data_IF_503730558034
#
_entry.id   IF_503730558034
#
_cell.length_a   1.000
_cell.length_b   1.000
_cell.length_c   1.000
_cell.angle_alpha   90.00
_cell.angle_beta   90.00
_cell.angle_gamma   90.00
#
_symmetry.space_group_name_H-M   'P 1'
#
loop_
_entity.id
_entity.type
_entity.pdbx_description
1 polymer ?
#
# COMPACT_ATOMS: atom_id res chain seq x y z
N UNK A 1 -21.13 9.33 35.85
CA UNK A 1 -19.83 8.68 36.28
C UNK A 1 -18.62 9.58 35.27
N UNK A 2 -17.30 9.87 36.52
CA UNK A 2 -16.29 10.39 35.45
C UNK A 2 -15.39 9.74 34.54
N UNK A 3 -15.91 8.21 34.68
CA UNK A 3 -14.77 7.34 33.57
C UNK A 3 -15.59 6.22 32.92
N UNK A 4 -15.63 5.92 31.37
CA UNK A 4 -15.95 5.27 30.73
C UNK A 4 -15.15 4.32 29.92
N UNK A 5 -15.22 2.79 30.52
CA UNK A 5 -14.35 2.02 29.18
C UNK A 5 -14.67 1.76 28.21
N UNK A 6 -13.83 1.20 27.06
CA UNK A 6 -14.27 0.32 26.02
C UNK A 6 -13.15 -0.86 25.55
N UNK A 7 -13.66 -1.51 25.55
CA UNK A 7 -12.85 -3.08 25.40
C UNK A 7 -13.08 -3.77 24.23
N UNK A 8 -11.99 -3.94 23.19
CA UNK A 8 -12.50 -5.03 22.21
C UNK A 8 -11.33 -5.75 21.71
N UNK A 9 -11.84 -7.68 21.40
CA UNK A 9 -10.99 -8.44 20.67
C UNK A 9 -11.54 -8.42 18.99
N UNK A 10 -10.54 -8.40 17.84
CA UNK A 10 -11.05 -8.83 16.30
C UNK A 10 -10.14 -9.14 15.95
N UNK A 11 -10.52 -10.31 15.16
CA UNK A 11 -9.78 -11.35 14.28
C UNK A 11 -10.58 -11.24 12.73
N UNK A 12 -9.63 -10.42 11.78
CA UNK A 12 -10.10 -10.79 10.45
C UNK A 12 -9.43 -11.60 9.46
N UNK A 13 -10.48 -12.45 8.69
CA UNK A 13 -9.02 -12.81 7.59
C UNK A 13 -10.09 -12.81 6.40
N UNK A 14 -9.17 -12.42 5.47
CA UNK A 14 -9.15 -11.81 4.24
C UNK A 14 -7.91 -13.36 3.07
N UNK A 15 -9.78 -13.86 3.10
CA UNK A 15 -8.88 -14.77 1.75
C UNK A 15 -9.02 -14.38 0.08
N UNK A 16 -8.06 -14.72 -0.60
CA UNK A 16 -7.64 -14.53 -2.04
C UNK A 16 -7.33 -15.53 -2.76
N UNK A 17 -7.84 -15.58 -3.51
CA UNK A 17 -8.03 -16.28 -4.82
C UNK A 17 -7.93 -15.60 -6.09
N UNK A 18 -6.82 -15.99 -6.77
CA UNK A 18 -6.71 -15.36 -8.30
C UNK A 18 -6.25 -16.66 -9.22
N UNK A 19 -7.53 -16.18 -10.38
CA UNK A 19 -7.71 -17.72 -11.25
C UNK A 19 -6.78 -16.39 -12.87
N UNK A 20 -5.71 -17.22 -13.01
CA UNK A 20 -5.42 -16.36 -14.05
C UNK A 20 -5.67 -17.45 -15.45
N UNK A 21 -6.00 -16.98 -16.39
CA UNK A 21 -7.33 -17.76 -17.57
C UNK A 21 -6.77 -17.18 -19.08
N UNK A 22 -6.33 -17.69 -19.97
CA UNK A 22 -6.30 -17.37 -21.49
C UNK A 22 -4.76 -17.26 -21.86
N UNK A 23 -3.82 -17.66 -20.85
CA UNK A 23 -2.74 -17.17 -21.18
C UNK A 23 -1.53 -18.46 -21.88
N UNK A 24 -0.61 -18.38 -22.22
CA UNK A 24 0.04 -19.28 -23.28
C UNK A 24 1.43 -19.56 -22.03
N UNK A 25 1.25 -20.90 -21.93
CA UNK A 25 2.72 -21.64 -20.71
C UNK A 25 3.66 -21.97 -22.02
N UNK A 26 4.38 -21.04 -22.14
CA UNK A 26 6.11 -21.22 -22.37
C UNK A 26 6.70 -22.32 -23.03
N UNK A 27 6.57 -23.77 -22.24
CA UNK A 27 7.08 -24.75 -22.75
C UNK A 27 6.41 -25.27 -23.65
N UNK A 28 5.06 -25.16 -23.44
CA UNK A 28 3.81 -25.54 -24.53
C UNK A 28 3.89 -24.74 -26.10
N UNK A 29 4.33 -23.50 -25.67
CA UNK A 29 4.68 -22.61 -27.10
C UNK A 29 6.10 -23.35 -27.54
N UNK A 30 7.21 -23.51 -27.18
CA UNK A 30 8.14 -23.93 -27.41
C UNK A 30 8.03 -25.32 -28.43
N UNK A 31 7.05 -26.49 -27.32
CA UNK A 31 6.71 -27.67 -27.90
C UNK A 31 5.46 -27.73 -29.16
N UNK A 32 4.78 -26.74 -29.68
CA UNK A 32 4.18 -26.83 -30.34
C UNK A 32 4.78 -25.83 -31.40
N UNK A 33 5.61 -25.10 -31.01
CA UNK A 33 6.46 -24.65 -32.28
C UNK A 33 7.81 -25.66 -33.27
N UNK A 34 7.89 -26.99 -32.49
CA UNK A 34 8.84 -27.74 -32.83
C UNK A 34 8.35 -28.73 -33.46
N UNK A 35 8.27 -28.75 -35.15
CA UNK A 35 6.96 -29.64 -35.60
C UNK A 35 8.05 -30.74 -36.75
N UNK A 36 7.34 -31.44 -36.60
CA UNK A 36 7.75 -32.27 -37.45
C UNK A 36 7.08 -32.99 -38.77
N UNK A 37 7.01 -33.62 -39.87
CA UNK A 37 6.42 -34.64 -40.79
C UNK A 37 6.26 -35.90 -40.68
N UNK A 38 5.09 -36.42 -40.06
CA UNK A 38 5.02 -37.54 -39.98
C UNK A 38 4.99 -38.91 -40.98
N UNK A 39 5.00 -39.89 -40.82
CA UNK A 39 5.41 -40.82 -41.92
C UNK A 39 3.79 -40.75 -43.10
N UNK A 40 2.68 -40.26 -42.52
CA UNK A 40 1.58 -39.91 -43.45
C UNK A 40 1.84 -38.60 -44.03
N UNK A 41 2.70 -37.89 -44.10
CA UNK A 41 3.35 -36.41 -44.25
C UNK A 41 2.39 -35.38 -43.48
N UNK A 42 1.63 -35.65 -42.69
CA UNK A 42 1.46 -34.49 -41.85
C UNK A 42 2.23 -33.84 -40.69
N UNK A 43 1.80 -32.46 -40.49
CA UNK A 43 2.29 -31.91 -39.78
C UNK A 43 2.38 -32.25 -38.11
N UNK A 44 3.34 -32.32 -37.62
CA UNK A 44 2.95 -33.05 -36.06
C UNK A 44 4.28 -32.52 -35.23
N UNK A 45 3.93 -32.09 -34.23
CA UNK A 45 4.83 -32.02 -32.86
C UNK A 45 6.20 -33.19 -32.89
N UNK A 46 7.17 -32.47 -32.99
CA UNK A 46 8.40 -33.65 -32.91
C UNK A 46 8.76 -34.04 -31.20
N UNK A 47 7.52 -33.62 -30.27
CA UNK A 47 7.40 -34.49 -28.55
C UNK A 47 5.87 -34.06 -28.74
N UNK A 48 5.43 -35.54 -29.26
CA UNK A 48 3.77 -35.35 -29.43
C UNK A 48 3.17 -35.61 -27.43
N UNK A 49 3.90 -35.86 -26.57
CA UNK A 49 3.80 -35.50 -25.02
C UNK A 49 2.34 -34.69 -25.10
N UNK A 50 1.77 -34.63 -23.66
CA UNK A 50 0.84 -34.04 -23.25
C UNK A 50 -0.43 -33.72 -24.26
N UNK A 51 -0.76 -33.97 -25.69
CA UNK A 51 -1.53 -33.58 -26.43
C UNK A 51 -1.24 -32.36 -27.08
N UNK A 52 0.50 -32.44 -27.99
CA UNK A 52 0.45 -31.71 -28.21
C UNK A 52 0.08 -31.15 -29.91
N UNK A 53 -0.32 -30.00 -29.94
CA UNK A 53 -1.13 -28.90 -31.44
C UNK A 53 -0.06 -28.53 -32.01
N UNK A 54 0.31 -28.62 -33.17
CA UNK A 54 1.32 -27.29 -34.08
C UNK A 54 0.22 -26.29 -34.02
N UNK A 55 1.28 -25.06 -33.64
CA UNK A 55 1.28 -23.98 -33.57
C UNK A 55 1.46 -23.19 -34.94
N UNK A 56 0.55 -22.93 -36.24
CA UNK A 56 0.88 -22.49 -37.75
C UNK A 56 1.06 -20.70 -36.95
N UNK A 57 2.23 -20.14 -36.70
CA UNK A 57 2.72 -18.64 -36.13
C UNK A 57 2.88 -18.34 -38.03
N UNK A 58 2.50 -18.74 -38.82
CA UNK A 58 3.08 -18.47 -40.23
C UNK A 58 1.92 -17.43 -41.42
N UNK A 59 0.79 -18.03 -40.76
CA UNK A 59 -0.97 -17.54 -41.10
C UNK A 59 -1.72 -16.88 -40.13
N UNK A 60 -2.39 -15.82 -40.47
CA UNK A 60 -3.57 -15.41 -39.82
C UNK A 60 -4.53 -16.03 -40.16
N UNK A 61 -4.86 -16.55 -37.88
CA UNK A 61 -5.59 -17.18 -37.78
C UNK A 61 -5.29 -18.59 -37.68
N UNK A 62 -3.89 -18.63 -37.74
CA UNK A 62 -3.34 -19.94 -38.09
C UNK A 62 -2.96 -21.33 -36.75
N UNK A 63 -3.93 -20.76 -35.16
CA UNK A 63 -3.95 -21.25 -34.30
C UNK A 63 -5.00 -22.27 -34.30
N UNK A 64 -5.02 -23.13 -34.36
CA UNK A 64 -6.77 -24.11 -34.40
C UNK A 64 -6.84 -24.01 -32.95
N UNK A 65 -8.43 -24.38 -32.72
CA UNK A 65 -8.73 -24.80 -31.62
C UNK A 65 -8.22 -25.73 -30.58
N UNK A 66 -7.72 -26.73 -31.38
CA UNK A 66 -6.76 -27.73 -30.30
C UNK A 66 -5.55 -26.84 -29.92
N UNK A 67 -4.98 -26.61 -30.76
CA UNK A 67 -3.89 -25.70 -30.37
C UNK A 67 -3.49 -24.80 -29.20
N UNK A 68 -4.89 -23.78 -29.59
CA UNK A 68 -4.69 -22.98 -28.42
C UNK A 68 -5.40 -24.07 -26.90
N UNK A 69 -6.51 -24.62 -26.96
CA UNK A 69 -6.54 -25.75 -26.18
C UNK A 69 -5.21 -26.53 -26.05
N UNK A 70 -4.02 -26.38 -26.23
CA UNK A 70 -2.89 -27.33 -25.86
C UNK A 70 -1.96 -25.92 -25.10
N UNK A 71 -2.22 -24.84 -25.52
CA UNK A 71 -1.62 -23.85 -25.31
C UNK A 71 -1.88 -23.05 -23.62
N UNK A 72 -2.77 -23.13 -23.99
CA UNK A 72 -3.20 -22.34 -22.58
C UNK A 72 -3.39 -23.52 -21.61
N UNK A 73 -3.00 -22.49 -20.50
CA UNK A 73 -2.67 -23.11 -18.98
C UNK A 73 -3.39 -22.37 -17.61
N UNK A 74 -4.45 -22.65 -17.45
CA UNK A 74 -4.81 -21.54 -15.91
C UNK A 74 -3.56 -21.53 -14.89
N UNK A 75 -3.48 -20.54 -14.46
CA UNK A 75 -2.57 -20.27 -13.16
C UNK A 75 -2.86 -20.24 -11.94
N UNK A 76 -3.01 -20.23 -10.81
CA UNK A 76 -3.82 -20.15 -9.97
C UNK A 76 -2.96 -19.77 -8.51
N UNK A 77 -3.18 -18.63 -7.80
CA UNK A 77 -2.34 -18.07 -6.33
C UNK A 77 -3.76 -18.10 -5.33
N UNK A 78 -3.60 -18.67 -4.02
CA UNK A 78 -4.09 -18.56 -2.88
C UNK A 78 -3.76 -17.60 -1.63
N UNK A 79 -4.14 -17.66 -1.22
CA UNK A 79 -3.44 -16.15 0.16
C UNK A 79 -4.34 -16.09 1.06
N UNK A 80 -3.81 -15.78 2.14
CA UNK A 80 -4.47 -15.22 3.41
C UNK A 80 -3.49 -14.31 4.05
N UNK A 81 -4.39 -13.22 4.09
CA UNK A 81 -3.93 -12.31 5.20
C UNK A 81 -4.75 -12.21 6.17
N UNK A 82 -4.27 -11.82 7.53
CA UNK A 82 -4.73 -12.03 8.66
C UNK A 82 -4.42 -11.10 9.83
N UNK A 83 -5.10 -10.06 10.48
CA UNK A 83 -5.18 -9.40 11.40
C UNK A 83 -5.60 -9.66 12.61
N UNK A 84 -5.48 -9.32 13.41
CA UNK A 84 -5.51 -10.02 15.09
C UNK A 84 -5.61 -8.08 16.02
N UNK A 85 -6.53 -7.77 16.43
CA UNK A 85 -6.12 -7.04 17.65
C UNK A 85 -7.13 -7.36 19.04
N UNK A 86 -6.25 -6.75 19.64
CA UNK A 86 -7.25 -6.45 21.15
C UNK A 86 -7.10 -5.13 21.47
N UNK A 87 -7.72 -4.18 21.76
CA UNK A 87 -7.26 -3.15 22.55
C UNK A 87 -8.24 -2.72 23.95
N UNK A 88 -8.05 -2.02 24.52
CA UNK A 88 -8.69 -1.47 25.54
C UNK A 88 -8.58 0.14 25.95
N UNK A 89 -9.25 0.77 26.40
CA UNK A 89 -9.21 2.45 26.58
C UNK A 89 -10.20 2.87 27.47
N UNK A 90 -9.81 3.61 28.17
CA UNK A 90 -10.64 4.61 29.27
C UNK A 90 -10.46 5.62 29.27
N UNK A 91 -11.92 6.38 29.14
CA UNK A 91 -12.21 7.82 28.53
C UNK A 91 -12.52 8.57 30.29
N UNK A 92 -12.17 9.21 30.32
CA UNK A 92 -12.34 10.04 31.33
C UNK A 92 -12.63 11.88 31.32
N UNK A 93 -13.31 12.56 32.60
CA UNK A 93 -13.85 14.42 32.68
C UNK A 93 -12.96 14.32 34.12
N UNK A 94 -12.00 15.00 33.98
CA UNK A 94 -11.41 15.23 35.07
C UNK A 94 -11.87 16.44 35.79
N UNK A 95 -12.59 16.95 34.97
CA UNK A 95 -13.50 18.07 35.76
C UNK A 95 -14.55 17.24 36.60
N UNK A 96 -15.30 16.59 36.41
CA UNK A 96 -15.79 15.19 38.00
C UNK A 96 -14.58 15.97 39.08
N UNK A 97 -13.41 15.87 39.36
CA UNK A 97 -12.79 16.24 40.45
C UNK A 97 -12.43 17.40 40.39
N UNK A 98 -12.83 18.46 40.04
CA UNK A 98 -12.61 19.58 40.66
C UNK A 98 -11.08 20.20 39.56
N UNK A 99 -10.64 19.72 38.27
CA UNK A 99 -9.50 19.99 37.65
C UNK A 99 -10.09 20.22 35.93
N UNK A 100 -10.19 21.47 36.12
CA UNK A 100 -10.61 22.61 35.36
C UNK A 100 -9.95 23.67 35.39
N UNK A 101 -9.56 24.27 34.01
CA UNK A 101 -8.91 25.75 34.13
C UNK A 101 -10.13 26.73 34.91
N UNK A 102 -9.60 27.80 35.46
CA UNK A 102 -10.21 28.90 36.29
C UNK A 102 -11.17 30.00 35.47
N UNK A 103 -10.67 29.73 34.23
CA UNK A 103 -11.80 29.88 33.08
C UNK A 103 -12.18 29.08 31.90
N UNK A 104 -12.37 28.35 32.05
CA UNK A 104 -12.85 27.19 31.53
C UNK A 104 -14.06 26.64 32.31
N UNK A 105 -15.35 26.50 31.81
CA UNK A 105 -16.40 25.24 32.59
C UNK A 105 -16.38 23.98 32.48
N UNK A 106 -16.37 23.71 31.46
CA UNK A 106 -15.53 21.89 31.37
C UNK A 106 -14.22 21.26 32.01
N UNK A 107 -13.98 20.22 31.73
CA UNK A 107 -12.58 19.30 32.78
C UNK A 107 -11.86 19.55 31.17
N UNK A 108 -11.17 18.83 31.73
CA UNK A 108 -10.11 18.15 30.93
C UNK A 108 -10.41 16.72 30.48
N UNK A 109 -10.75 16.18 29.49
CA UNK A 109 -10.87 15.26 29.28
C UNK A 109 -9.56 14.30 28.61
N UNK A 110 -9.66 13.06 28.78
CA UNK A 110 -8.33 12.07 28.93
C UNK A 110 -9.19 11.15 28.39
N UNK A 111 -8.49 10.24 26.96
CA UNK A 111 -8.08 8.86 27.39
C UNK A 111 -7.04 8.84 27.30
N UNK A 112 -6.78 7.09 28.43
CA UNK A 112 -5.66 6.13 28.02
C UNK A 112 -5.74 4.90 27.49
N UNK A 113 -4.72 4.26 26.70
CA UNK A 113 -5.13 3.28 26.67
C UNK A 113 -4.20 2.46 25.77
N UNK A 114 -4.40 0.94 25.50
CA UNK A 114 -3.28 -0.33 25.32
C UNK A 114 -3.97 -0.76 24.10
N UNK A 115 -3.07 -0.90 23.12
CA UNK A 115 -3.65 -2.44 21.95
C UNK A 115 -2.25 -2.80 21.65
N UNK A 116 -2.62 -4.63 21.59
CA UNK A 116 -1.46 -5.17 20.48
C UNK A 116 -2.45 -5.41 19.07
N UNK A 117 -1.65 -5.45 18.07
CA UNK A 117 -2.25 -5.94 16.98
C UNK A 117 -1.18 -6.90 16.47
N UNK A 118 -1.51 -7.97 15.68
CA UNK A 118 -0.62 -9.24 14.69
C UNK A 118 -1.23 -9.02 13.30
N UNK A 119 -0.53 -8.82 12.50
CA UNK A 119 -0.41 -9.05 11.20
C UNK A 119 0.62 -9.86 10.73
N UNK A 120 -0.32 -10.46 9.38
CA UNK A 120 0.55 -11.69 8.96
C UNK A 120 -0.40 -11.99 7.95
N UNK A 121 0.64 -12.24 6.72
CA UNK A 121 0.26 -12.80 5.04
C UNK A 121 0.74 -13.82 5.16
N UNK A 122 -0.04 -15.00 4.01
CA UNK A 122 0.67 -16.17 3.41
C UNK A 122 0.05 -16.39 2.06
N UNK A 123 0.93 -16.42 1.69
CA UNK A 123 0.27 -15.85 -0.19
C UNK A 123 1.22 -17.27 -1.14
N UNK A 124 0.59 -18.28 -1.71
CA UNK A 124 0.64 -19.19 -2.32
C UNK A 124 0.68 -19.49 -3.73
N UNK A 125 1.63 -18.99 -4.91
CA UNK A 125 0.85 -19.32 -6.15
C UNK A 125 1.35 -20.51 -6.63
N UNK A 126 0.69 -21.54 -7.79
CA UNK A 126 1.07 -22.25 -8.19
C UNK A 126 2.34 -22.07 -9.11
N UNK A 127 2.62 -23.30 -9.54
CA UNK A 127 3.84 -24.10 -9.98
C UNK A 127 4.22 -22.98 -11.38
N UNK A 128 3.26 -22.78 -12.13
CA UNK A 128 3.00 -22.11 -13.53
C UNK A 128 3.74 -20.90 -13.02
N UNK A 129 3.01 -19.93 -12.20
CA UNK A 129 3.46 -18.55 -11.74
C UNK A 129 4.94 -18.55 -11.18
N UNK A 130 5.19 -19.57 -10.18
CA UNK A 130 6.51 -19.54 -9.93
C UNK A 130 7.49 -19.80 -10.65
N UNK A 131 7.46 -20.66 -11.60
CA UNK A 131 8.41 -20.95 -12.73
C UNK A 131 8.45 -19.11 -13.97
N UNK A 132 7.94 -18.87 -14.04
CA UNK A 132 7.54 -17.69 -14.59
C UNK A 132 7.24 -18.13 -16.11
N UNK A 133 6.37 -19.38 -16.58
CA UNK A 133 6.00 -19.93 -17.77
C UNK A 133 5.16 -19.46 -18.02
N UNK A 134 4.61 -18.20 -17.54
CA UNK A 134 3.34 -17.71 -18.25
C UNK A 134 4.07 -16.58 -19.10
N UNK A 135 3.35 -16.03 -20.43
CA UNK A 135 3.82 -15.40 -22.14
C UNK A 135 3.37 -14.20 -21.44
N UNK A 136 2.47 -13.69 -20.98
CA UNK A 136 1.77 -12.38 -20.71
C UNK A 136 2.20 -12.23 -19.13
N UNK A 137 3.17 -12.70 -18.40
CA UNK A 137 3.22 -11.93 -16.68
C UNK A 137 4.64 -11.74 -16.52
N UNK A 138 5.34 -11.54 -17.08
CA UNK A 138 6.94 -11.13 -17.58
C UNK A 138 7.87 -11.48 -16.50
N UNK A 139 7.42 -12.46 -15.54
CA UNK A 139 8.72 -13.31 -14.66
C UNK A 139 7.97 -14.18 -13.76
N UNK A 140 8.48 -14.55 -12.69
CA UNK A 140 7.80 -15.07 -11.40
C UNK A 140 7.01 -14.45 -10.63
N UNK A 141 6.25 -15.51 -9.95
CA UNK A 141 5.35 -15.22 -8.69
C UNK A 141 5.76 -15.60 -7.69
N UNK A 142 6.44 -14.95 -6.75
CA UNK A 142 6.94 -15.99 -5.48
C UNK A 142 5.91 -16.35 -4.36
N UNK A 143 6.19 -16.77 -3.71
CA UNK A 143 5.21 -17.29 -2.44
C UNK A 143 5.82 -16.26 -1.35
N UNK A 144 4.94 -15.58 -0.56
CA UNK A 144 4.72 -14.52 0.17
C UNK A 144 4.20 -15.29 1.79
N UNK A 145 5.52 -15.01 2.93
CA UNK A 145 5.09 -15.49 3.90
C UNK A 145 5.77 -14.90 5.09
N UNK A 146 5.08 -14.14 5.93
CA UNK A 146 5.15 -13.49 7.35
C UNK A 146 4.31 -12.68 7.99
N UNK A 147 4.80 -12.03 8.95
CA UNK A 147 4.22 -11.27 10.08
C UNK A 147 4.91 -10.44 11.19
N UNK A 148 4.14 -9.78 11.68
CA UNK A 148 4.56 -8.62 12.67
C UNK A 148 3.87 -8.72 13.75
N UNK A 149 4.04 -8.22 14.74
CA UNK A 149 3.08 -7.62 15.69
C UNK A 149 3.60 -6.57 16.61
N UNK A 150 2.00 -5.86 16.60
CA UNK A 150 2.65 -4.13 17.89
C UNK A 150 2.22 -4.47 18.77
N UNK A 151 2.93 -3.72 20.42
CA UNK A 151 2.44 -3.14 21.30
C UNK A 151 2.09 -2.04 21.49
N UNK A 152 1.05 -1.47 21.63
CA UNK A 152 0.87 0.05 21.51
C UNK A 152 0.62 0.87 22.93
N UNK A 153 0.71 1.69 23.04
CA UNK A 153 0.21 2.86 24.20
C UNK A 153 -0.09 3.78 23.61
N UNK A 154 -1.37 4.66 24.08
CA UNK A 154 -1.59 5.83 23.61
C UNK A 154 -2.29 6.81 25.00
N UNK A 155 -1.93 7.94 24.92
CA UNK A 155 -2.64 9.42 25.56
C UNK A 155 -3.46 9.70 24.80
N UNK A 156 -4.47 10.20 24.71
CA UNK A 156 -5.27 11.92 23.96
C UNK A 156 -5.96 12.17 25.02
N UNK A 157 -5.88 14.11 25.12
CA UNK A 157 -6.16 14.38 25.65
C UNK A 157 -7.05 15.69 25.19
N UNK A 158 -8.16 16.31 25.80
CA UNK A 158 -8.95 17.68 25.26
C UNK A 158 -8.89 18.74 26.38
N UNK A 159 -8.41 19.50 26.19
CA UNK A 159 -7.81 20.95 27.12
C UNK A 159 -8.91 22.26 27.04
N UNK A 160 -9.81 22.40 27.72
CA UNK A 160 -10.60 23.94 27.74
C UNK A 160 -9.98 24.65 28.38
N UNK A 161 -9.36 25.64 28.07
CA UNK A 161 -8.99 26.75 28.48
C UNK A 161 -9.40 28.20 28.74
N UNK A 162 -10.35 28.51 27.54
CA UNK A 162 -11.06 29.73 28.03
C UNK A 162 -13.05 29.09 27.23
N UNK A 163 -13.56 29.36 28.23
CA UNK A 163 -14.82 29.29 27.48
C UNK A 163 -15.76 30.30 28.32
N UNK A 164 -16.35 30.88 27.20
CA UNK A 164 -17.74 32.23 26.87
C UNK A 164 -17.14 33.64 27.88
N UNK A 165 -15.98 33.96 27.15
CA UNK A 165 -15.62 35.08 27.49
C UNK A 165 -15.23 35.96 26.41
N UNK A 166 -15.16 37.48 26.25
CA UNK A 166 -14.69 37.97 25.65
C UNK A 166 -13.78 37.92 24.68
N UNK A 167 -14.34 37.85 22.99
CA UNK A 167 -13.43 36.91 21.88
C UNK A 167 -12.75 35.82 22.09
N UNK A 168 -13.33 35.32 23.23
CA UNK A 168 -13.05 33.61 23.97
C UNK A 168 -14.37 32.70 23.72
N UNK A 169 -14.84 32.82 22.75
CA UNK A 169 -15.84 31.89 23.40
C UNK A 169 -16.01 30.32 23.64
N UNK A 170 -14.82 29.99 22.65
CA UNK A 170 -14.12 29.27 23.40
C UNK A 170 -12.55 28.60 23.04
N UNK A 171 -11.21 28.51 23.31
CA UNK A 171 -9.97 28.05 23.21
C UNK A 171 -9.73 26.93 23.85
N UNK A 172 -9.71 25.94 23.42
CA UNK A 172 -9.42 24.29 23.70
C UNK A 172 -8.15 24.31 22.65
N UNK A 173 -7.22 23.26 23.49
CA UNK A 173 -5.83 22.39 23.02
C UNK A 173 -6.38 21.12 23.00
N UNK A 174 -6.18 20.31 21.57
CA UNK A 174 -6.10 18.73 21.93
C UNK A 174 -4.12 18.38 21.66
N UNK A 175 -3.70 17.19 22.45
CA UNK A 175 -2.96 16.83 22.63
C UNK A 175 -3.00 15.17 22.44
N UNK A 176 -2.22 14.60 21.54
CA UNK A 176 -1.94 12.79 21.50
C UNK A 176 -0.83 12.74 21.14
N UNK A 177 -0.80 11.29 21.97
CA UNK A 177 1.34 10.56 21.86
C UNK A 177 0.21 9.23 21.43
N UNK A 178 1.30 8.79 21.03
CA UNK A 178 1.07 7.04 21.33
C UNK A 178 2.63 6.56 20.64
N UNK A 179 2.75 5.48 21.24
CA UNK A 179 4.23 4.59 21.58
C UNK A 179 3.67 3.60 20.90
N UNK A 180 4.79 3.12 20.15
CA UNK A 180 4.23 1.42 19.39
C UNK A 180 5.55 0.69 19.39
N UNK A 181 5.94 -0.39 20.05
CA UNK A 181 7.04 -1.57 20.29
C UNK A 181 6.73 -2.54 19.19
N UNK A 182 7.26 -2.96 17.83
CA UNK A 182 7.08 -3.69 17.06
C UNK A 182 8.01 -5.08 17.25
N UNK A 183 7.82 -6.31 16.57
CA UNK A 183 8.34 -7.54 16.88
C UNK A 183 9.09 -7.26 16.10
N UNK A 184 9.09 -6.24 14.67
CA UNK A 184 10.41 -5.87 14.17
C UNK A 184 11.69 -5.75 14.63
N UNK A 185 11.89 -5.07 15.74
CA UNK A 185 13.10 -4.31 16.54
C UNK A 185 13.39 -2.90 16.40
N UNK A 186 12.28 -2.50 16.05
CA UNK A 186 12.49 -1.04 16.44
C UNK A 186 10.79 -0.66 17.27
N UNK A 187 10.79 0.54 17.61
CA UNK A 187 9.68 1.86 17.76
C UNK A 187 9.56 2.79 17.23
N UNK A 188 8.03 3.43 17.55
CA UNK A 188 8.00 4.81 16.88
C UNK A 188 7.24 5.32 18.14
N UNK A 189 7.44 6.61 17.39
CA UNK A 189 6.38 7.85 18.20
C UNK A 189 5.43 8.22 17.38
N UNK A 190 3.95 8.43 17.71
CA UNK A 190 2.92 9.26 16.88
C UNK A 190 2.92 10.45 18.09
N UNK A 191 2.42 11.57 17.12
CA UNK A 191 2.41 12.63 18.54
C UNK A 191 1.17 13.80 17.65
N UNK A 192 0.38 14.04 18.20
CA UNK A 192 -0.61 15.40 17.83
C UNK A 192 -0.65 16.74 18.54
N UNK A 193 -0.66 17.70 17.83
CA UNK A 193 -1.02 19.04 19.08
C UNK A 193 -2.22 19.94 17.70
N UNK A 194 -3.04 20.17 18.72
CA UNK A 194 -4.34 21.19 18.21
C UNK A 194 -4.40 21.92 18.65
N UNK A 195 -4.92 23.19 18.62
CA UNK A 195 -5.40 24.64 18.81
C UNK A 195 -6.70 24.76 18.50
N UNK A 196 -7.72 25.07 18.72
CA UNK A 196 -8.51 25.22 18.27
C UNK A 196 -9.35 26.67 19.24
N UNK A 197 -9.89 27.77 18.36
CA UNK A 197 -10.26 29.55 18.81
C UNK A 197 -11.58 29.98 18.28
N UNK A 198 -12.74 29.75 18.67
CA UNK A 198 -13.65 30.32 18.67
C UNK A 198 -13.80 31.89 19.11
N UNK A 199 -13.44 32.92 18.44
CA UNK A 199 -13.40 34.58 19.22
C UNK A 199 -15.18 34.75 19.86
N UNK A 200 -15.91 34.29 18.55
CA UNK A 200 -17.52 34.10 18.68
C UNK A 200 -18.13 32.97 18.20
N UNK A 201 -19.81 32.61 18.34
CA UNK A 201 -19.79 31.41 18.01
C UNK A 201 -19.86 31.26 16.58
N UNK A 202 -20.09 32.43 15.66
CA UNK A 202 -20.45 32.01 14.43
C UNK A 202 -18.53 31.64 13.54
N UNK A 203 -17.48 32.11 14.23
CA UNK A 203 -16.34 31.81 13.75
C UNK A 203 -15.70 31.27 14.40
N UNK A 204 -14.75 29.94 13.94
CA UNK A 204 -13.88 29.26 14.42
C UNK A 204 -12.56 29.28 13.86
N UNK A 205 -11.40 29.10 14.15
CA UNK A 205 -9.89 29.02 13.86
C UNK A 205 -9.47 27.51 14.50
N UNK A 206 -8.88 26.74 13.87
CA UNK A 206 -8.26 25.40 13.94
C UNK A 206 -6.74 25.41 13.50
N UNK A 207 -5.96 24.80 14.23
CA UNK A 207 -4.60 24.78 14.03
C UNK A 207 -4.15 23.90 14.44
N UNK A 208 -3.33 22.84 13.83
CA UNK A 208 -2.43 21.24 14.11
C UNK A 208 -1.28 21.53 13.29
N UNK A 209 -0.52 20.61 14.10
CA UNK A 209 0.45 19.98 13.63
C UNK A 209 0.34 18.55 13.94
N UNK A 210 0.83 17.23 13.59
CA UNK A 210 0.77 15.86 13.54
C UNK A 210 2.03 15.35 12.98
N UNK A 211 2.51 14.72 13.67
CA UNK A 211 3.66 13.46 13.39
C UNK A 211 2.74 11.69 12.95
N UNK A 212 2.91 11.29 11.84
CA UNK A 212 1.98 10.11 11.80
C UNK A 212 3.22 9.04 11.33
N UNK A 213 3.26 8.18 11.71
CA UNK A 213 4.16 6.74 11.55
C UNK A 213 3.72 5.92 10.81
N UNK A 214 4.24 5.35 9.62
CA UNK A 214 4.13 4.42 8.71
C UNK A 214 4.73 3.49 8.84
N UNK A 215 4.73 2.14 9.35
CA UNK A 215 5.20 0.35 9.29
C UNK A 215 5.54 0.28 8.25
N UNK A 216 6.43 -0.36 7.84
CA UNK A 216 6.72 -1.45 6.70
C UNK A 216 5.33 -2.70 6.75
N UNK A 217 5.04 -2.65 5.63
CA UNK A 217 3.60 -4.08 5.55
C UNK A 217 4.86 -4.99 5.17
N UNK A 218 4.04 -6.20 5.54
CA UNK A 218 4.27 -7.78 5.48
C UNK A 218 4.89 -8.31 3.96
N UNK A 219 4.73 -7.71 2.98
CA UNK A 219 5.16 -7.66 1.73
C UNK A 219 6.17 -7.01 1.41
N UNK A 220 6.42 -5.28 1.50
CA UNK A 220 7.49 -4.65 2.02
C UNK A 220 8.97 -5.49 2.58
N UNK A 221 8.40 -5.81 3.36
CA UNK A 221 9.55 -6.91 4.42
C UNK A 221 9.75 -7.81 3.83
N UNK A 222 8.95 -9.03 3.54
CA UNK A 222 8.88 -10.28 2.81
C UNK A 222 8.88 -11.06 1.97
N UNK A 223 8.53 -10.11 0.77
CA UNK A 223 8.36 -10.81 -0.73
C UNK A 223 9.96 -10.86 -0.93
N UNK A 224 10.26 -12.61 -1.53
CA UNK A 224 11.21 -12.51 -2.11
C UNK A 224 11.88 -11.73 -3.17
N UNK A 225 13.14 -11.97 -3.31
CA UNK A 225 13.62 -11.11 -4.58
C UNK A 225 13.41 -12.17 -5.76
N UNK A 226 12.83 -11.16 -6.95
CA UNK A 226 12.02 -12.05 -8.04
C UNK A 226 12.57 -10.69 -9.42
N UNK A 227 12.62 -11.62 -10.82
CA UNK A 227 12.64 -10.86 -11.60
C UNK A 227 11.57 -10.31 -12.03
N UNK A 228 11.19 -8.94 -12.03
CA UNK A 228 10.17 -8.42 -13.05
C UNK A 228 10.44 -7.38 -13.94
N UNK A 229 9.05 -7.04 -14.30
CA UNK A 229 8.78 -6.07 -14.96
C UNK A 229 9.00 -4.50 -14.27
N UNK A 230 10.15 -3.50 -14.36
CA UNK A 230 10.23 -2.69 -13.70
C UNK A 230 10.49 -1.06 -14.56
N UNK A 231 10.63 -0.52 -15.53
CA UNK A 231 10.37 0.58 -15.60
C UNK A 231 10.05 0.72 -17.13
N UNK A 232 9.44 1.43 -17.81
CA UNK A 232 9.33 1.84 -19.05
C UNK A 232 10.69 2.31 -20.03
N UNK A 233 11.45 3.24 -19.15
CA UNK A 233 12.53 4.12 -19.95
C UNK A 233 13.94 3.03 -19.40
N UNK A 234 15.35 3.22 -20.07
CA UNK A 234 16.01 3.06 -19.66
C UNK A 234 16.40 4.18 -19.55
N UNK A 235 17.47 5.77 -18.72
CA UNK A 235 17.84 6.41 -18.84
C UNK A 235 19.31 6.64 -19.70
N UNK A 236 19.89 5.58 -19.47
CA UNK A 236 21.58 5.23 -19.98
C UNK A 236 21.20 4.96 -21.75
N UNK A 237 19.99 4.74 -22.55
CA UNK A 237 19.53 4.12 -23.71
C UNK A 237 19.64 5.11 -24.90
N UNK A 238 19.69 4.55 -25.68
CA UNK A 238 19.87 5.74 -26.97
C UNK A 238 21.38 6.32 -27.44
N UNK A 239 21.80 6.76 -28.52
CA UNK A 239 22.34 7.71 -28.96
C UNK A 239 22.94 9.21 -28.07
N UNK A 240 21.71 9.34 -27.69
CA UNK A 240 22.29 10.68 -26.98
C UNK A 240 21.61 10.98 -25.23
N UNK A 241 22.06 9.84 -24.52
CA UNK A 241 21.66 10.16 -22.76
C UNK A 241 21.72 10.77 -22.61
N UNK A 242 21.94 12.07 -22.70
CA UNK A 242 22.11 12.87 -21.67
C UNK A 242 20.95 13.95 -22.64
N UNK A 243 20.86 13.90 -23.66
CA UNK A 243 19.53 14.96 -24.42
C UNK A 243 17.98 14.16 -23.48
N UNK A 244 18.10 13.25 -23.18
CA UNK A 244 16.80 12.37 -22.98
C UNK A 244 16.81 12.66 -20.86
N UNK A 245 17.80 12.52 -20.57
CA UNK A 245 18.06 12.72 -19.18
C UNK A 245 19.42 13.14 -18.35
N UNK A 246 19.42 14.71 -17.84
CA UNK A 246 20.33 15.25 -17.60
C UNK A 246 21.23 14.52 -16.45
N UNK A 247 20.84 13.60 -15.74
CA UNK A 247 21.74 13.14 -15.01
C UNK A 247 21.79 11.78 -15.71
N UNK A 248 21.82 11.20 -16.93
CA UNK A 248 22.55 10.02 -17.82
C UNK A 248 24.33 10.24 -18.21
N UNK A 249 24.71 10.95 -17.38
CA UNK A 249 26.13 10.54 -17.75
C UNK A 249 26.96 9.66 -17.37
N UNK A 250 27.87 9.48 -18.12
CA UNK A 250 28.92 8.15 -18.56
C UNK A 250 29.18 7.62 -17.20
N UNK A 251 29.60 8.86 -15.87
CA UNK A 251 30.04 7.88 -15.12
C UNK A 251 28.65 7.48 -13.77
N UNK A 252 27.37 8.33 -14.09
CA UNK A 252 26.41 7.57 -13.00
C UNK A 252 25.63 6.36 -14.37
N UNK A 253 25.73 6.58 -15.52
CA UNK A 253 25.32 5.43 -16.18
C UNK A 253 26.51 3.64 -15.88
N UNK A 254 27.75 3.97 -15.28
CA UNK A 254 28.66 3.33 -15.36
C UNK A 254 28.55 2.57 -13.87
N UNK A 255 27.56 3.12 -12.72
CA UNK A 255 27.05 3.03 -11.96
C UNK A 255 26.29 1.64 -11.66
N UNK A 256 25.68 1.62 -13.05
CA UNK A 256 24.43 1.17 -12.97
C UNK A 256 24.91 -0.59 -14.03
N UNK A 257 26.20 -0.12 -14.80
CA UNK A 257 27.04 -1.24 -15.10
C UNK A 257 27.47 -1.55 -16.35
N UNK A 258 26.93 0.14 -16.97
CA UNK A 258 26.92 0.34 -18.23
C UNK A 258 28.66 0.16 -18.33
N UNK A 259 28.96 0.10 -19.39
CA UNK A 259 30.38 -0.45 -19.74
C UNK A 259 30.71 0.62 -21.06
N UNK A 260 32.19 1.73 -20.68
CA UNK A 260 32.46 2.83 -21.45
C UNK A 260 31.89 3.17 -23.35
N UNK A 261 32.27 1.83 -23.94
CA UNK A 261 32.04 1.17 -25.23
C UNK A 261 30.63 0.99 -25.47
N UNK A 262 29.63 1.33 -24.54
CA UNK A 262 28.36 0.95 -24.33
C UNK A 262 27.54 2.31 -24.64
N UNK A 263 28.17 2.94 -23.86
CA UNK A 263 27.29 4.41 -23.72
C UNK A 263 27.04 4.76 -24.68
N UNK A 264 25.60 5.29 -25.07
CA UNK A 264 25.45 6.04 -26.26
C UNK A 264 25.14 4.59 -27.54
N UNK A 265 25.44 3.36 -27.42
CA UNK A 265 24.72 2.73 -28.48
C UNK A 265 24.17 1.50 -27.45
N UNK A 266 23.83 1.83 -26.66
CA UNK A 266 22.11 0.82 -25.54
C UNK A 266 21.35 1.12 -26.90
N UNK A 267 20.45 0.03 -27.43
CA UNK A 267 19.53 0.36 -28.14
C UNK A 267 18.10 0.45 -27.41
N UNK A 268 17.18 1.16 -27.52
CA UNK A 268 15.93 1.16 -26.61
C UNK A 268 15.02 0.15 -26.87
N UNK A 269 14.50 -0.40 -25.64
CA UNK A 269 13.85 -1.31 -26.02
C UNK A 269 12.12 -1.12 -26.40
N UNK A 270 11.67 -1.99 -27.25
CA UNK A 270 10.84 -1.20 -28.48
C UNK A 270 9.59 -1.97 -28.25
N UNK A 271 9.54 -2.80 -26.37
CA UNK A 271 8.43 -2.74 -26.00
C UNK A 271 8.11 -2.07 -24.91
N UNK A 272 9.23 -1.07 -24.38
CA UNK A 272 9.13 -0.07 -23.22
C UNK A 272 8.80 -0.98 -21.76
N UNK A 273 9.79 -2.06 -22.28
CA UNK A 273 9.96 -2.88 -20.48
C UNK A 273 10.98 -3.72 -20.80
N UNK A 274 11.19 -3.07 -19.42
CA UNK A 274 12.51 -3.79 -18.75
C UNK A 274 12.34 -4.26 -17.57
N UNK A 275 13.54 -5.66 -17.41
CA UNK A 275 13.34 -6.12 -16.43
C UNK A 275 13.82 -5.71 -14.97
N UNK A 276 13.85 -5.76 -14.20
CA UNK A 276 14.52 -5.14 -12.48
C UNK A 276 14.56 -6.43 -11.44
N UNK A 277 15.19 -6.32 -10.93
CA UNK A 277 15.39 -7.41 -9.69
C UNK A 277 14.61 -6.39 -8.76
N UNK A 278 13.22 -7.61 -7.98
CA UNK A 278 12.63 -6.74 -7.20
C UNK A 278 12.56 -7.51 -5.96
N UNK A 279 12.30 -6.84 -5.07
CA UNK A 279 11.80 -8.10 -3.71
C UNK A 279 12.01 -7.27 -2.22
N UNK A 280 11.54 -7.56 -1.39
CA UNK A 280 11.36 -6.97 -0.32
C UNK A 280 12.29 -6.70 0.96
N UNK A 281 12.46 -6.10 1.68
CA UNK A 281 13.82 -5.83 2.52
C UNK A 281 13.75 -5.52 3.68
N UNK A 282 13.76 -6.64 4.89
CA UNK A 282 13.51 -6.64 5.70
C UNK A 282 14.18 -5.63 6.77
N UNK A 283 14.60 -4.85 6.35
CA UNK A 283 15.31 -3.76 7.20
C UNK A 283 14.90 -2.31 7.22
N UNK A 284 14.02 -2.80 6.09
CA UNK A 284 13.31 -1.10 5.90
C UNK A 284 12.36 -0.47 7.56
N UNK A 285 12.85 1.38 7.59
CA UNK A 285 12.59 1.69 8.46
C UNK A 285 11.27 1.80 8.21
N UNK A 286 10.67 2.53 9.15
CA UNK A 286 9.19 3.01 9.27
C UNK A 286 9.38 4.38 8.65
N UNK A 287 8.16 4.93 7.75
CA UNK A 287 8.10 6.13 7.09
C UNK A 287 7.47 7.33 8.58
N UNK A 288 7.77 8.74 8.23
CA UNK A 288 7.07 9.89 8.82
C UNK A 288 6.53 10.45 8.18
N UNK A 289 5.70 11.15 8.48
CA UNK A 289 5.13 12.29 8.14
C UNK A 289 4.39 13.55 8.74
N UNK A 290 5.08 14.78 8.63
CA UNK A 290 4.82 15.76 9.12
C UNK A 290 3.76 16.74 8.60
N UNK A 291 2.70 16.99 9.00
CA UNK A 291 1.59 17.81 8.77
C UNK A 291 1.29 18.75 9.14
N UNK A 292 1.55 19.79 8.96
CA UNK A 292 0.46 21.00 9.01
C UNK A 292 -0.66 21.51 8.93
N UNK A 293 -2.03 21.68 9.21
CA UNK A 293 -3.13 22.40 9.29
C UNK A 293 -3.61 23.28 9.70
N UNK A 294 -4.27 24.20 8.93
CA UNK A 294 -4.93 25.47 9.33
C UNK A 294 -6.09 25.54 8.61
N UNK A 295 -7.39 26.09 9.70
CA UNK A 295 -8.56 26.17 9.18
C UNK A 295 -9.38 27.04 9.68
N UNK A 296 -10.43 27.32 9.02
CA UNK A 296 -11.38 28.45 9.44
C UNK A 296 -12.81 27.93 9.18
N UNK A 297 -13.94 28.06 10.31
CA UNK A 297 -14.93 27.55 10.44
C UNK A 297 -16.01 28.54 10.26
N UNK A 298 -16.79 29.09 9.26
CA UNK A 298 -17.76 30.00 9.34
C UNK A 298 -19.33 29.49 9.63
N UNK A 299 -19.96 30.40 10.70
CA UNK A 299 -21.48 29.29 10.65
C UNK A 299 -22.41 30.65 11.18
N UNK A 300 -22.48 31.78 10.23
CA UNK A 300 -23.21 32.94 10.51
C UNK A 300 -24.50 32.33 10.58
N UNK A 301 -24.95 32.66 12.22
CA UNK A 301 -26.53 32.12 12.25
C UNK A 301 -27.81 33.17 11.30
N UNK A 302 -27.42 33.70 10.88
CA UNK A 302 -28.43 35.17 9.95
C UNK A 302 -29.04 34.39 9.33
N UNK A 303 -28.04 33.27 8.47
CA UNK A 303 -28.21 32.25 7.41
C UNK A 303 -29.46 30.88 8.28
N UNK A 304 -29.03 30.72 9.38
CA UNK A 304 -30.10 29.48 9.61
C UNK A 304 -31.65 30.14 10.09
N UNK A 305 -31.85 31.36 10.72
CA UNK A 305 -33.09 31.84 10.69
C UNK A 305 -33.66 31.98 9.65
N UNK A 306 -33.57 32.72 8.48
CA UNK A 306 -34.25 32.41 7.71
C UNK A 306 -35.02 30.85 7.30
N UNK A 307 -34.44 29.67 7.39
CA UNK A 307 -35.06 28.25 7.18
C UNK A 307 -36.01 28.31 8.40
N UNK A 308 -36.26 28.46 9.14
CA UNK A 308 -37.29 28.11 9.95
C UNK A 308 -38.22 28.98 9.46
N UNK A 309 -38.72 30.34 9.26
CA UNK A 309 -39.70 30.94 8.88
C UNK A 309 -40.07 30.30 7.65
N UNK A 310 -39.19 30.05 7.17
CA UNK A 310 -39.70 29.13 5.43
C UNK A 310 -40.55 28.21 5.55
N UNK A 311 -40.63 27.40 6.82
CA UNK A 311 -40.97 26.21 6.87
C UNK A 311 -42.53 26.62 8.15
N UNK A 312 -42.71 27.39 8.42
CA UNK A 312 -43.87 27.67 9.05
C UNK A 312 -44.89 28.26 8.80
N UNK A 313 -44.98 29.02 6.59
CA UNK A 313 -45.64 29.44 5.95
C UNK A 313 -45.94 28.42 4.73
#
# INVERSE_FOLDING_TARGET
>A
KAWKYDAYAMQADKHLTNIYLNDFFKDRVQQALDVVTDGDGNLVCRDTSNGCVPWNIFSLGGVSPGALNFLQVPALAAGTARTRVVSANFTGDLGEYGITFPTAKDGIAVNVGAEWRDESTNFQPDYIFMTGGLTGQGGTTDPVKGGYSVKELFLESRIPFIQDHFMAQSLSMEVGYRYSDYSLGFNTDSWKVGLEWAPVEDIRFRGGFNRSVRAPNVSELYSPQSVSLDGSTDPCAGPNPLANNPNATVANCARTGVLPGQYGFIAANNASQYNGLQGGNPNLNPETADTTTFGVVLQPRFLVGREREAREL
#
